data_IF_815677963405
#
_entry.id   IF_815677963405
#
_cell.length_a   1.000
_cell.length_b   1.000
_cell.length_c   1.000
_cell.angle_alpha   90.00
_cell.angle_beta   90.00
_cell.angle_gamma   90.00
#
_symmetry.space_group_name_H-M   'P 1'
#
loop_
_entity.id
_entity.type
_entity.pdbx_description
1 polymer ?
#
# COMPACT_ATOMS: atom_id res chain seq x y z
N UNK A 1 -6.20 -24.57 25.90
CA UNK A 1 -7.25 -24.66 25.39
C UNK A 1 -8.17 -22.88 26.06
N UNK A 2 -7.73 -22.72 27.07
CA UNK A 2 -8.09 -21.28 27.72
C UNK A 2 -7.55 -20.24 27.13
N UNK A 3 -6.35 -20.37 26.83
CA UNK A 3 -5.58 -19.19 25.73
C UNK A 3 -6.53 -18.87 24.28
N UNK A 4 -6.60 -19.95 23.56
CA UNK A 4 -7.87 -19.55 22.50
C UNK A 4 -8.85 -19.28 22.78
N UNK A 5 -9.87 -19.66 23.60
CA UNK A 5 -11.46 -18.93 24.42
C UNK A 5 -11.09 -17.18 24.63
N UNK A 6 -10.12 -17.13 25.27
CA UNK A 6 -9.80 -15.76 25.35
C UNK A 6 -9.37 -14.64 24.04
N UNK A 7 -8.61 -15.50 22.90
CA UNK A 7 -8.27 -14.83 22.13
C UNK A 7 -9.71 -14.64 21.58
N UNK A 8 -10.42 -15.52 20.79
CA UNK A 8 -11.51 -15.62 20.49
C UNK A 8 -12.56 -14.90 20.48
N UNK A 9 -12.43 -14.75 21.59
CA UNK A 9 -13.30 -13.77 22.55
C UNK A 9 -13.40 -12.43 22.03
N UNK A 10 -12.20 -11.93 22.61
CA UNK A 10 -11.55 -10.89 22.14
C UNK A 10 -11.83 -9.98 20.80
N UNK A 11 -11.40 -11.65 19.91
CA UNK A 11 -11.41 -11.06 18.05
C UNK A 11 -13.10 -10.76 17.94
N UNK A 12 -13.67 -11.52 18.65
CA UNK A 12 -15.27 -11.48 18.05
C UNK A 12 -15.99 -9.95 18.40
N UNK A 13 -15.05 -9.54 20.25
CA UNK A 13 -15.82 -8.11 20.42
C UNK A 13 -15.27 -6.88 19.59
N UNK A 14 -14.39 -7.30 19.53
CA UNK A 14 -13.06 -6.49 18.72
C UNK A 14 -14.06 -6.31 16.87
N UNK A 15 -14.63 -7.49 16.69
CA UNK A 15 -15.68 -7.41 15.38
C UNK A 15 -16.80 -7.08 15.19
N UNK A 16 -17.29 -6.27 16.36
CA UNK A 16 -19.01 -6.08 16.25
C UNK A 16 -19.58 -6.86 17.41
N UNK A 17 -19.37 -8.39 17.65
CA UNK A 17 -20.13 -9.34 18.36
C UNK A 17 -20.10 -10.42 17.58
N UNK A 18 -21.63 -10.99 17.80
CA UNK A 18 -22.10 -11.87 17.31
C UNK A 18 -23.63 -10.95 16.52
N UNK A 19 -22.77 -10.37 15.36
CA UNK A 19 -24.28 -10.00 14.50
C UNK A 19 -25.03 -11.13 13.75
N UNK A 20 -26.49 -10.94 13.99
CA UNK A 20 -27.46 -11.71 13.64
C UNK A 20 -26.97 -11.62 11.75
N UNK A 21 -26.97 -12.74 11.47
CA UNK A 21 -26.78 -13.46 9.77
C UNK A 21 -25.56 -12.52 9.02
N UNK A 22 -24.72 -12.02 9.57
CA UNK A 22 -23.18 -11.43 8.72
C UNK A 22 -22.03 -12.37 8.59
N UNK A 23 -22.52 -13.59 8.17
CA UNK A 23 -21.41 -14.83 8.04
C UNK A 23 -21.66 -14.96 6.29
N UNK A 24 -20.54 -15.27 5.83
CA UNK A 24 -20.02 -15.26 4.59
C UNK A 24 -19.07 -16.85 4.45
N UNK A 25 -19.51 -17.53 3.33
CA UNK A 25 -18.64 -17.91 3.54
C UNK A 25 -17.36 -18.52 2.13
N UNK A 26 -16.42 -18.17 2.47
CA UNK A 26 -15.29 -17.44 1.04
C UNK A 26 -14.27 -18.58 0.29
N UNK A 27 -14.10 -19.08 1.68
CA UNK A 27 -13.11 -20.27 1.02
C UNK A 27 -13.66 -22.03 1.32
N UNK A 28 -13.73 -22.67 0.59
CA UNK A 28 -14.24 -24.60 0.95
C UNK A 28 -12.85 -25.12 0.09
N UNK A 29 -12.00 -26.06 0.73
CA UNK A 29 -11.59 -27.23 0.03
C UNK A 29 -11.80 -28.57 0.79
N UNK A 30 -11.04 -29.39 0.65
CA UNK A 30 -11.07 -30.99 1.10
C UNK A 30 -10.82 -30.47 2.26
N UNK A 31 -9.79 -29.89 3.21
CA UNK A 31 -9.39 -30.10 4.09
C UNK A 31 -9.35 -28.48 5.07
N UNK A 32 -9.94 -27.78 4.11
CA UNK A 32 -9.59 -26.46 4.93
C UNK A 32 -11.35 -25.64 4.59
N UNK A 33 -11.59 -24.42 5.50
CA UNK A 33 -12.71 -24.11 5.45
C UNK A 33 -12.24 -22.31 5.98
N UNK A 34 -13.13 -22.04 5.46
CA UNK A 34 -12.96 -20.40 5.33
C UNK A 34 -14.05 -19.56 5.50
N UNK A 35 -14.49 -18.68 6.93
CA UNK A 35 -15.51 -17.81 6.56
C UNK A 35 -15.08 -16.19 6.89
N UNK A 36 -16.39 -15.49 6.73
CA UNK A 36 -15.71 -14.23 6.64
C UNK A 36 -16.73 -13.40 7.55
N UNK A 37 -17.05 -12.01 8.47
CA UNK A 37 -17.78 -11.68 9.14
C UNK A 37 -17.81 -9.99 9.16
N UNK A 38 -18.46 -9.54 9.73
CA UNK A 38 -18.63 -7.94 9.62
C UNK A 38 -18.20 -7.13 8.16
N UNK A 39 -18.55 -7.74 7.09
CA UNK A 39 -17.67 -6.75 5.44
C UNK A 39 -16.19 -7.38 5.71
N UNK A 40 -15.61 -8.65 6.33
CA UNK A 40 -14.21 -8.73 5.77
C UNK A 40 -13.38 -8.46 7.16
N UNK A 41 -14.02 -7.83 8.17
CA UNK A 41 -13.49 -7.22 9.58
C UNK A 41 -13.02 -8.11 9.95
N UNK A 42 -13.85 -9.81 10.07
CA UNK A 42 -13.08 -10.80 10.94
C UNK A 42 -13.41 -12.04 9.37
N UNK A 43 -12.03 -12.72 9.68
CA UNK A 43 -11.93 -13.92 9.05
C UNK A 43 -11.48 -15.17 9.63
N UNK A 44 -12.01 -15.94 9.27
CA UNK A 44 -11.71 -17.46 10.13
C UNK A 44 -11.04 -18.36 9.34
N UNK A 45 -9.89 -18.98 9.30
CA UNK A 45 -9.97 -20.17 8.54
C UNK A 45 -9.33 -21.10 9.90
N UNK A 46 -9.84 -22.50 9.55
CA UNK A 46 -9.82 -23.68 10.19
C UNK A 46 -9.37 -24.88 8.84
N UNK A 47 -8.56 -25.90 9.42
CA UNK A 47 -7.95 -26.76 8.86
C UNK A 47 -7.84 -28.17 9.50
N UNK A 48 -8.27 -29.46 8.92
CA UNK A 48 -8.54 -30.45 9.18
C UNK A 48 -7.07 -31.57 8.89
N UNK A 49 -5.87 -30.99 8.44
CA UNK A 49 -5.11 -31.69 7.95
C UNK A 49 -3.74 -32.37 8.72
N UNK A 50 -4.10 -31.87 10.24
CA UNK A 50 -3.27 -32.43 11.02
C UNK A 50 -2.23 -31.74 11.21
N UNK A 51 -1.66 -32.10 12.56
CA UNK A 51 -0.74 -30.99 13.14
C UNK A 51 1.04 -31.13 12.72
N UNK A 52 1.07 -31.72 11.55
CA UNK A 52 2.48 -31.92 10.68
C UNK A 52 2.28 -31.33 10.05
N UNK A 53 0.82 -30.64 9.21
CA UNK A 53 0.81 -30.53 8.33
C UNK A 53 0.82 -28.89 7.78
N UNK A 54 1.60 -28.08 6.54
CA UNK A 54 1.54 -26.67 6.49
C UNK A 54 1.41 -26.76 5.52
N UNK A 55 0.15 -25.88 4.91
CA UNK A 55 -0.43 -25.55 3.50
C UNK A 55 -0.64 -24.57 3.52
N UNK A 56 -0.89 -23.22 2.29
CA UNK A 56 -1.33 -21.62 2.19
C UNK A 56 -2.42 -22.30 1.26
N UNK A 57 -3.62 -21.20 1.55
CA UNK A 57 -4.69 -21.02 1.36
C UNK A 57 -5.06 -19.71 0.88
N UNK A 58 -5.41 -19.42 -0.45
CA UNK A 58 -5.65 -18.32 -1.19
C UNK A 58 -7.31 -18.64 -1.46
N UNK A 59 -7.80 -17.15 -1.40
CA UNK A 59 -9.13 -16.84 -1.39
C UNK A 59 -9.79 -15.32 -1.02
N UNK A 60 -10.92 -14.65 -1.70
CA UNK A 60 -11.49 -13.47 -1.63
C UNK A 60 -12.16 -13.32 -0.20
N UNK A 61 -11.37 -12.21 0.59
CA UNK A 61 -11.24 -11.63 1.63
C UNK A 61 -12.77 -10.57 1.59
N UNK A 62 -12.99 -10.80 0.69
CA UNK A 62 -14.77 -9.62 0.71
C UNK A 62 -14.63 -8.34 0.86
N UNK A 63 -13.14 -8.19 0.76
CA UNK A 63 -12.44 -6.54 0.95
C UNK A 63 -11.63 -6.45 0.32
N UNK A 64 -11.17 -5.22 -0.76
CA UNK A 64 -9.90 -4.86 -1.47
C UNK A 64 -9.49 -3.99 -0.31
N UNK A 65 -8.01 -4.23 -0.73
CA UNK A 65 -7.03 -3.36 0.09
C UNK A 65 -7.09 -3.79 1.66
N UNK A 66 -8.14 -4.50 2.21
CA UNK A 66 -8.14 -4.97 3.52
C UNK A 66 -6.66 -5.20 4.10
N UNK A 67 -6.55 -5.49 5.38
CA UNK A 67 -5.72 -5.08 6.43
C UNK A 67 -5.90 -5.66 7.26
N UNK A 68 -5.45 -6.70 8.51
CA UNK A 68 -5.71 -7.74 9.32
C UNK A 68 -4.38 -8.30 9.70
N UNK A 69 -4.56 -8.69 11.12
CA UNK A 69 -3.58 -9.04 12.07
C UNK A 69 -4.25 -10.74 12.15
N UNK A 70 -3.19 -11.38 12.32
CA UNK A 70 -3.37 -12.68 13.31
C UNK A 70 -3.06 -12.70 14.54
N UNK A 71 -4.86 -13.06 14.89
CA UNK A 71 -5.11 -12.80 16.72
C UNK A 71 -4.62 -14.09 17.10
N UNK A 72 -4.88 -14.88 16.57
CA UNK A 72 -4.63 -16.70 17.34
C UNK A 72 -3.06 -17.28 17.48
N UNK A 73 -2.07 -17.12 16.23
CA UNK A 73 -0.51 -17.28 16.71
C UNK A 73 -0.26 -16.29 17.39
N UNK A 74 -0.90 -14.77 17.38
CA UNK A 74 -0.27 -14.02 18.22
C UNK A 74 0.99 -12.87 17.01
N UNK A 75 1.26 -13.18 15.57
CA UNK A 75 1.85 -12.27 14.90
C UNK A 75 1.26 -11.13 15.07
N UNK A 76 2.23 -10.69 14.80
CA UNK A 76 1.78 -9.09 14.47
C UNK A 76 1.75 -8.46 13.28
N UNK A 77 2.21 -9.82 12.39
CA UNK A 77 2.51 -9.66 10.63
C UNK A 77 0.86 -8.92 10.15
N UNK A 78 1.09 -7.45 9.60
CA UNK A 78 0.13 -7.09 8.73
C UNK A 78 -0.30 -8.23 7.77
N UNK A 79 -1.06 -9.16 7.53
CA UNK A 79 -1.68 -9.30 6.40
C UNK A 79 -2.80 -8.94 5.45
N UNK A 80 -2.47 -8.63 4.04
CA UNK A 80 -2.94 -7.60 3.30
C UNK A 80 -3.54 -8.47 2.04
N UNK A 81 -5.21 -7.55 1.40
CA UNK A 81 -5.32 -8.27 0.47
C UNK A 81 -5.84 -7.21 -1.03
N UNK A 82 -5.40 -7.80 -1.64
CA UNK A 82 -4.98 -6.86 -3.32
C UNK A 82 -6.43 -6.27 -3.56
N UNK A 83 -6.10 -5.22 -4.74
CA UNK A 83 -7.56 -4.42 -4.52
C UNK A 83 -8.71 -5.30 -5.60
N UNK A 84 -9.07 -6.90 -5.56
CA UNK A 84 -10.41 -7.69 -5.63
C UNK A 84 -10.32 -8.10 -4.58
N UNK A 85 -9.76 -8.12 -3.12
CA UNK A 85 -9.92 -8.49 -2.26
C UNK A 85 -9.75 -10.49 -2.02
N UNK A 86 -8.49 -10.52 -2.95
CA UNK A 86 -7.72 -11.93 -2.56
C UNK A 86 -6.93 -11.36 -1.80
N UNK A 87 -6.36 -12.70 -0.90
CA UNK A 87 -5.83 -12.48 0.29
C UNK A 87 -5.14 -14.02 0.15
N UNK A 88 -4.12 -14.34 0.59
CA UNK A 88 -3.06 -15.39 0.72
C UNK A 88 -2.71 -15.31 2.47
N UNK A 89 -3.27 -16.48 2.83
CA UNK A 89 -2.60 -17.44 4.36
C UNK A 89 -1.84 -18.44 4.73
N UNK A 90 -0.87 -18.49 4.85
CA UNK A 90 -0.10 -20.34 5.27
C UNK A 90 -0.96 -20.26 6.54
N UNK A 91 -1.12 -21.42 6.83
CA UNK A 91 -1.37 -22.54 8.02
C UNK A 91 -0.51 -23.35 8.35
N UNK A 92 0.17 -23.33 9.13
CA UNK A 92 1.41 -23.61 10.44
C UNK A 92 0.64 -24.84 11.26
N UNK A 93 1.26 -26.15 10.82
CA UNK A 93 1.21 -27.03 12.21
C UNK A 93 -0.46 -27.50 12.26
N UNK A 94 -1.50 -26.95 11.38
CA UNK A 94 -2.86 -27.29 11.45
C UNK A 94 -3.25 -26.30 12.09
N UNK A 95 -2.71 -25.18 12.48
CA UNK A 95 -3.50 -24.24 13.63
C UNK A 95 -4.01 -23.18 13.02
N UNK A 96 -5.41 -22.72 13.58
CA UNK A 96 -6.45 -21.97 12.62
C UNK A 96 -5.85 -20.75 13.02
N UNK A 97 -6.33 -20.10 11.85
CA UNK A 97 -5.71 -18.70 11.29
C UNK A 97 -7.02 -17.46 11.75
N UNK A 98 -6.87 -16.34 12.57
CA UNK A 98 -8.09 -15.77 12.90
C UNK A 98 -7.54 -14.23 12.22
N UNK A 99 -8.04 -13.63 11.25
CA UNK A 99 -7.71 -12.25 10.65
C UNK A 99 -8.41 -11.40 11.41
N UNK A 100 -8.48 -10.24 11.86
CA UNK A 100 -8.73 -9.36 12.59
C UNK A 100 -8.52 -7.44 12.10
N UNK A 101 -9.56 -7.03 11.52
CA UNK A 101 -9.12 -6.17 10.61
C UNK A 101 -8.27 -4.77 11.78
N UNK A 102 -7.47 -4.50 10.85
CA UNK A 102 -6.69 -3.21 11.97
C UNK A 102 -7.53 -1.54 11.69
N UNK A 103 -7.87 -0.76 11.97
CA UNK A 103 -8.45 0.68 11.97
C UNK A 103 -7.29 1.67 11.49
N UNK A 104 -7.49 2.24 10.31
CA UNK A 104 -5.93 2.55 9.57
C UNK A 104 -5.64 3.42 10.51
N UNK A 105 -4.58 3.40 11.41
CA UNK A 105 -3.33 4.40 11.24
C UNK A 105 -2.73 4.79 10.19
N UNK A 106 -2.72 5.58 9.68
CA UNK A 106 -1.30 5.92 8.52
C UNK A 106 0.20 5.77 9.47
N UNK A 107 0.30 4.94 8.66
CA UNK A 107 1.92 4.53 8.17
C UNK A 107 2.47 3.53 7.63
N UNK A 108 3.41 3.17 7.14
CA UNK A 108 3.62 2.34 5.91
C UNK A 108 4.27 0.61 6.29
N UNK A 109 4.01 0.31 5.05
CA UNK A 109 4.01 -1.28 4.87
C UNK A 109 5.90 -1.76 5.23
N UNK A 110 5.18 -2.60 6.30
CA UNK A 110 6.34 -4.34 5.67
C UNK A 110 5.55 -5.47 5.69
N UNK A 111 5.43 -6.24 4.76
CA UNK A 111 5.75 -7.44 4.44
C UNK A 111 5.62 -7.40 2.52
N UNK A 112 6.54 -8.43 2.31
CA UNK A 112 7.34 -9.34 1.75
C UNK A 112 6.22 -10.54 1.71
N UNK A 113 6.10 -10.68 0.32
CA UNK A 113 5.09 -11.51 -0.06
C UNK A 113 6.05 -12.30 -1.01
N UNK A 114 5.94 -14.00 -0.92
CA UNK A 114 6.72 -14.54 -1.50
C UNK A 114 5.35 -15.72 -2.15
N UNK A 115 5.28 -15.09 -3.80
CA UNK A 115 4.76 -15.43 -4.56
C UNK A 115 5.61 -16.31 -5.88
N UNK A 116 4.81 -17.72 -6.23
CA UNK A 116 5.80 -18.72 -6.87
C UNK A 116 4.47 -19.25 -7.45
N UNK A 117 4.62 -19.59 -8.58
CA UNK A 117 5.53 -18.90 -10.08
C UNK A 117 4.84 -18.18 -10.79
N UNK A 118 5.56 -17.13 -11.33
CA UNK A 118 5.51 -16.08 -12.62
C UNK A 118 4.53 -16.93 -13.93
N UNK A 119 4.27 -16.71 -14.69
CA UNK A 119 3.78 -16.99 -16.34
C UNK A 119 4.99 -16.14 -16.82
N UNK A 120 6.25 -16.76 -16.56
CA UNK A 120 7.38 -15.79 -17.03
C UNK A 120 7.59 -14.15 -16.74
N UNK A 121 6.79 -13.25 -16.01
CA UNK A 121 6.09 -12.49 -15.74
C UNK A 121 7.50 -10.79 -15.65
N UNK A 122 7.51 -10.77 -17.12
CA UNK A 122 8.21 -10.07 -17.56
C UNK A 122 8.29 -8.51 -15.99
N UNK A 123 9.40 -8.16 -16.34
CA UNK A 123 9.44 -6.86 -14.66
C UNK A 123 8.41 -5.92 -15.73
N UNK A 124 7.69 -4.62 -14.81
CA UNK A 124 6.69 -3.99 -15.19
C UNK A 124 7.37 -2.95 -15.56
N UNK A 125 7.04 -2.47 -17.31
CA UNK A 125 7.85 -1.75 -17.64
C UNK A 125 7.69 -0.23 -17.37
N UNK A 126 6.50 -0.01 -16.86
CA UNK A 126 6.31 1.36 -15.98
C UNK A 126 6.09 1.51 -14.54
N UNK A 127 6.95 2.56 -13.95
CA UNK A 127 6.81 2.46 -12.70
C UNK A 127 5.87 3.61 -12.02
N UNK A 128 4.85 3.93 -10.67
CA UNK A 128 4.10 4.66 -10.10
C UNK A 128 5.40 5.76 -9.17
N UNK A 129 5.55 6.37 -9.70
CA UNK A 129 6.23 7.14 -8.43
C UNK A 129 5.64 8.26 -8.26
N UNK A 130 5.96 8.55 -6.63
CA UNK A 130 5.33 9.48 -6.10
C UNK A 130 6.63 10.19 -5.30
N UNK A 131 6.51 11.32 -6.06
CA UNK A 131 6.84 12.71 -5.58
C UNK A 131 6.90 13.52 -4.81
N UNK A 132 7.50 13.88 -3.47
CA UNK A 132 7.17 14.74 -2.75
C UNK A 132 8.34 15.57 -1.99
N UNK A 133 7.86 16.77 -2.01
CA UNK A 133 8.27 18.33 -2.08
C UNK A 133 7.82 18.90 -0.41
N UNK A 134 9.01 19.85 0.43
CA UNK A 134 8.46 20.52 1.28
C UNK A 134 9.11 21.76 1.38
N UNK A 135 8.09 22.23 0.44
CA UNK A 135 8.46 24.18 0.72
C UNK A 135 7.71 24.79 1.39
N UNK A 136 7.41 26.25 1.78
CA UNK A 136 6.45 27.11 2.11
C UNK A 136 6.13 27.90 1.20
N UNK A 137 4.78 28.19 0.56
CA UNK A 137 4.55 29.06 -0.69
C UNK A 137 3.46 30.42 0.39
N UNK A 138 3.41 30.75 -0.68
CA UNK A 138 2.52 32.12 -0.54
C UNK A 138 1.10 31.62 -1.18
N UNK A 139 -0.20 32.36 -0.85
CA UNK A 139 -1.27 32.14 -1.52
C UNK A 139 -1.47 32.53 -2.92
N UNK A 140 -1.51 31.47 -3.63
CA UNK A 140 -1.68 31.45 -5.56
C UNK A 140 -0.57 31.25 -5.89
N UNK A 141 1.11 30.68 -5.27
CA UNK A 141 2.01 30.00 -5.84
C UNK A 141 1.66 28.76 -5.93
N UNK A 142 2.40 27.43 -6.84
CA UNK A 142 2.23 26.49 -7.31
C UNK A 142 3.54 25.94 -7.78
N UNK A 143 3.65 24.94 -7.21
CA UNK A 143 5.10 23.82 -6.91
C UNK A 143 4.72 23.00 -8.44
N UNK A 144 5.72 22.95 -9.10
CA UNK A 144 5.83 21.96 -10.54
C UNK A 144 6.88 21.47 -10.46
N UNK A 145 7.32 20.39 -11.06
CA UNK A 145 8.42 19.19 -10.89
C UNK A 145 8.84 19.05 -12.41
N UNK A 146 9.71 19.88 -13.24
CA UNK A 146 10.59 19.76 -14.64
C UNK A 146 11.68 18.83 -14.08
N UNK A 147 11.68 18.39 -15.49
CA UNK A 147 12.85 17.06 -15.85
C UNK A 147 13.16 16.70 -17.37
N UNK A 148 14.26 16.11 -17.45
CA UNK A 148 14.31 15.65 -18.72
C UNK A 148 13.69 14.25 -19.47
N UNK A 149 12.44 14.41 -18.81
CA UNK A 149 11.57 13.13 -19.13
C UNK A 149 10.41 13.90 -19.79
N UNK A 150 9.46 13.26 -20.50
CA UNK A 150 8.18 14.08 -21.33
C UNK A 150 7.34 13.96 -20.28
N UNK A 151 7.21 13.15 -19.57
CA UNK A 151 6.26 13.34 -18.30
C UNK A 151 6.62 14.26 -17.26
N UNK A 152 8.11 14.94 -17.72
CA UNK A 152 8.24 15.95 -16.79
C UNK A 152 8.52 17.27 -17.45
N UNK A 153 7.79 17.59 -18.82
CA UNK A 153 8.01 18.23 -19.68
C UNK A 153 9.27 18.99 -20.31
N UNK A 154 10.60 18.27 -20.06
CA UNK A 154 11.35 17.64 -20.77
C UNK A 154 11.96 19.55 -20.77
N UNK A 155 12.35 19.44 -19.64
CA UNK A 155 13.06 21.44 -18.67
C UNK A 155 11.85 22.30 -19.36
N UNK A 156 10.59 21.75 -19.63
CA UNK A 156 9.95 22.84 -20.26
C UNK A 156 8.79 23.83 -18.71
N UNK A 157 9.00 24.40 -17.95
CA UNK A 157 7.78 24.60 -16.95
C UNK A 157 6.38 24.90 -17.66
N UNK A 158 6.34 25.25 -18.99
CA UNK A 158 4.81 25.42 -19.24
C UNK A 158 3.95 24.01 -19.28
N UNK A 159 5.05 22.79 -19.82
CA UNK A 159 4.70 21.58 -20.00
C UNK A 159 5.17 20.58 -18.64
N UNK A 160 5.30 21.54 -17.57
CA UNK A 160 5.47 20.53 -16.34
C UNK A 160 4.09 20.42 -15.79
N UNK A 161 4.11 19.26 -14.80
CA UNK A 161 3.21 19.13 -14.09
C UNK A 161 3.30 19.61 -13.15
N UNK A 162 2.21 20.20 -12.37
CA UNK A 162 1.59 20.52 -11.03
C UNK A 162 1.41 19.74 -9.81
N UNK A 163 2.19 19.99 -8.94
CA UNK A 163 1.92 19.18 -7.61
C UNK A 163 0.66 19.64 -7.19
N UNK A 164 0.11 18.66 -5.93
CA UNK A 164 -1.05 18.98 -4.85
C UNK A 164 -0.64 19.22 -3.78
N UNK A 165 -1.18 20.64 -3.70
CA UNK A 165 -1.24 20.82 -2.10
C UNK A 165 -2.15 20.15 -1.51
N UNK A 166 -3.14 19.23 -1.85
CA UNK A 166 -4.13 18.42 -1.09
C UNK A 166 -3.69 17.84 0.43
N UNK A 167 -2.29 17.78 1.12
CA UNK A 167 -1.39 18.01 2.00
C UNK A 167 -0.71 18.53 2.67
N UNK A 168 -1.00 19.75 2.16
CA UNK A 168 -0.43 21.16 2.47
C UNK A 168 -0.70 21.74 4.10
N UNK A 169 -0.24 22.18 5.09
CA UNK A 169 -0.43 22.86 6.22
C UNK A 169 0.32 23.74 6.76
N UNK A 170 0.00 25.30 7.17
CA UNK A 170 1.57 25.71 7.53
C UNK A 170 2.54 25.24 8.53
N UNK A 171 1.78 24.19 9.25
CA UNK A 171 3.01 23.10 9.87
C UNK A 171 3.76 22.19 9.27
N UNK A 172 3.21 21.91 8.06
CA UNK A 172 3.72 20.50 7.27
C UNK A 172 3.73 20.90 5.95
N UNK A 173 4.30 21.55 5.00
CA UNK A 173 3.91 22.34 3.60
C UNK A 173 4.60 21.48 2.58
N UNK A 174 3.72 20.24 2.61
CA UNK A 174 4.04 19.15 1.92
C UNK A 174 3.16 19.37 0.17
N UNK A 175 3.65 19.68 -0.79
CA UNK A 175 3.67 19.03 -2.09
C UNK A 175 3.36 17.56 -2.68
N UNK A 176 2.78 16.91 -3.29
CA UNK A 176 2.82 15.81 -3.65
C UNK A 176 2.46 15.57 -5.01
N UNK A 177 2.91 15.06 -5.87
CA UNK A 177 2.50 13.92 -7.02
C UNK A 177 2.66 12.73 -7.75
N UNK A 178 2.12 12.15 -8.33
CA UNK A 178 2.29 10.66 -8.82
C UNK A 178 2.79 10.52 -10.56
N UNK A 179 3.59 10.38 -10.67
CA UNK A 179 4.09 10.35 -12.21
C UNK A 179 4.03 9.00 -12.45
N UNK A 180 3.50 8.21 -13.71
CA UNK A 180 4.40 6.70 -14.37
C UNK A 180 5.59 7.04 -14.82
N UNK A 181 6.75 6.32 -14.86
CA UNK A 181 8.23 6.61 -15.18
C UNK A 181 8.26 5.32 -15.85
N UNK A 182 9.20 5.37 -16.63
CA UNK A 182 9.88 4.03 -17.67
C UNK A 182 10.77 3.56 -16.26
N UNK A 183 10.48 1.98 -16.05
CA UNK A 183 11.45 1.36 -15.41
C UNK A 183 12.64 0.96 -16.16
N UNK A 184 13.78 1.18 -14.26
CA UNK A 184 14.74 1.37 -15.27
C UNK A 184 15.91 2.55 -15.59
N UNK A 185 14.62 3.77 -16.05
CA UNK A 185 15.27 5.21 -16.08
C UNK A 185 15.84 5.87 -15.76
N UNK A 186 16.97 6.69 -15.56
CA UNK A 186 17.23 7.65 -15.02
C UNK A 186 16.98 8.84 -15.56
N UNK A 187 16.10 9.49 -14.31
CA UNK A 187 15.42 10.77 -14.26
C UNK A 187 16.48 12.01 -13.60
N UNK A 188 16.45 13.48 -14.25
CA UNK A 188 16.97 14.09 -14.12
C UNK A 188 15.87 15.35 -13.57
N UNK A 189 15.59 16.19 -12.71
CA UNK A 189 14.67 16.72 -12.51
C UNK A 189 15.26 17.94 -11.38
N UNK A 190 13.96 19.35 -11.12
CA UNK A 190 14.22 20.05 -10.34
C UNK A 190 12.66 20.58 -10.02
N UNK A 191 12.30 20.92 -8.82
CA UNK A 191 10.88 21.88 -8.69
C UNK A 191 11.01 23.10 -9.36
N UNK A 192 10.17 23.85 -9.52
CA UNK A 192 10.03 25.04 -9.68
C UNK A 192 8.92 25.54 -8.97
N UNK A 193 9.01 26.42 -8.33
CA UNK A 193 7.92 27.52 -7.71
C UNK A 193 7.24 28.60 -8.85
N UNK A 194 5.89 28.22 -9.05
CA UNK A 194 5.55 29.18 -9.98
C UNK A 194 4.66 30.38 -9.48
N UNK A 195 4.80 31.58 -9.23
CA UNK A 195 4.13 32.43 -8.66
C UNK A 195 2.60 33.09 -9.26
N UNK A 196 2.11 32.96 -8.51
CA UNK A 196 0.56 33.65 -9.04
C UNK A 196 0.30 35.17 -10.28
N UNK A 197 1.18 35.29 -10.21
CA UNK A 197 2.23 36.70 -11.70
C UNK A 197 2.30 35.73 -12.80
N UNK A 198 2.83 34.32 -12.41
CA UNK A 198 3.36 33.54 -13.16
C UNK A 198 5.18 33.45 -13.15
N UNK A 199 5.91 34.08 -12.70
CA UNK A 199 7.25 34.09 -12.73
C UNK A 199 7.71 32.86 -11.96
N UNK A 200 8.71 32.53 -12.73
CA UNK A 200 9.36 30.47 -12.01
C UNK A 200 10.58 30.91 -11.30
N UNK A 201 10.65 30.48 -9.89
CA UNK A 201 11.68 30.65 -9.14
C UNK A 201 12.06 28.89 -9.39
N UNK A 202 13.20 28.51 -9.67
CA UNK A 202 14.02 26.99 -9.72
C UNK A 202 14.62 27.28 -8.64
N UNK A 203 14.46 25.47 -8.24
CA UNK A 203 15.94 25.35 -7.08
C UNK A 203 17.54 25.43 -7.62
N UNK A 204 17.66 25.42 -6.36
CA UNK A 204 19.64 25.55 -6.85
C UNK A 204 20.26 24.69 -7.61
N UNK A 205 21.11 24.50 -8.24
CA UNK A 205 22.38 23.43 -8.67
C UNK A 205 22.65 22.24 -7.74
N UNK A 206 23.45 21.42 -7.92
CA UNK A 206 23.03 20.60 -8.79
C UNK A 206 21.60 20.14 -9.25
N UNK A 207 21.26 19.96 -10.60
CA UNK A 207 20.03 18.97 -10.81
C UNK A 207 19.59 17.63 -9.84
N UNK A 208 18.76 17.23 -9.31
CA UNK A 208 18.32 16.65 -8.70
C UNK A 208 18.50 15.57 -9.81
N UNK A 209 19.00 13.75 -9.29
CA UNK A 209 18.56 12.84 -10.24
C UNK A 209 17.90 11.53 -9.29
N UNK A 210 17.24 10.60 -10.09
CA UNK A 210 16.60 9.85 -9.94
C UNK A 210 16.77 8.77 -10.23
N UNK A 211 17.00 7.36 -9.88
CA UNK A 211 16.67 6.14 -11.04
C UNK A 211 15.73 5.14 -10.60
N UNK A 212 14.81 5.24 -11.51
CA UNK A 212 13.38 4.41 -11.57
C UNK A 212 13.94 3.19 -11.33
N UNK A 213 13.25 2.24 -10.33
CA UNK A 213 13.13 0.73 -10.29
C UNK A 213 12.81 0.14 -11.21
N UNK A 214 13.64 -0.67 -11.94
CA UNK A 214 13.18 -1.65 -13.07
C UNK A 214 11.94 -3.14 -12.71
N UNK A 215 12.07 -2.98 -11.86
CA UNK A 215 11.15 -4.87 -11.17
C UNK A 215 10.20 -3.89 -10.24
N UNK A 216 9.87 -3.07 -9.87
CA UNK A 216 8.67 -2.58 -9.61
C UNK A 216 7.85 -1.68 -9.71
N UNK A 217 6.37 -2.01 -9.14
CA UNK A 217 5.17 -1.56 -9.73
C UNK A 217 4.61 0.25 -8.77
N UNK A 218 5.94 0.25 -7.98
CA UNK A 218 5.74 1.73 -7.74
C UNK A 218 6.95 2.39 -6.86
N UNK A 219 7.42 3.65 -6.78
CA UNK A 219 8.12 4.25 -5.85
C UNK A 219 7.69 5.39 -5.27
N UNK A 220 8.58 6.05 -4.44
CA UNK A 220 8.42 7.29 -3.82
C UNK A 220 9.61 8.13 -3.50
N UNK A 221 9.66 9.12 -3.79
CA UNK A 221 10.73 9.80 -3.14
C UNK A 221 10.07 11.11 -2.68
N UNK A 222 11.11 11.91 -1.64
CA UNK A 222 10.89 12.79 -0.56
C UNK A 222 11.97 13.82 -0.67
N UNK A 223 11.52 15.02 -1.04
CA UNK A 223 12.74 16.03 -0.80
C UNK A 223 12.28 17.08 -0.04
N UNK A 224 13.07 18.64 -0.28
CA UNK A 224 13.07 19.49 0.26
C UNK A 224 14.03 20.65 -0.05
N UNK A 225 12.81 21.78 -0.22
CA UNK A 225 13.55 22.85 -1.17
C UNK A 225 15.06 23.00 -0.98
N UNK A 226 15.63 23.03 -2.32
CA UNK A 226 17.16 23.46 -2.42
C UNK A 226 17.29 24.79 -2.71
#
# INVERSE_FOLDING_TARGET
MYQAIKKLTAARKAAGGLGGNDHVHIYVASTAYAWSRAGGNLIVLTTNSGSSSNAQHCFNAQKANGRWTDVFSGSSNVISSDGNGQVCVTVSQGNPIVLLATSAGSTPTTLRTSAAPAPTGSCPTTVSVTFTERVVTQPGDTIKIVGNTAQLGNWNPSNAPAMSASSYTSSNPVWTINLSMAAGSAVQYKYVKVSSTGTATWESDPNRAYSVPSCQASASVSNTWQ
#
